data_IF_821008699262
#
_entry.id   IF_821008699262
#
_cell.length_a   1.000
_cell.length_b   1.000
_cell.length_c   1.000
_cell.angle_alpha   90.00
_cell.angle_beta   90.00
_cell.angle_gamma   90.00
#
_symmetry.space_group_name_H-M   'P 1'
#
loop_
_entity.id
_entity.type
_entity.pdbx_description
1 polymer ?
#
# COMPACT_ATOMS: atom_id res chain seq x y z
N UNK A 1 -19.44 3.15 -25.54
CA UNK A 1 -20.44 2.17 -24.18
C UNK A 1 -21.33 3.35 -24.02
N UNK A 2 -23.12 2.50 -24.02
CA UNK A 2 -24.07 3.77 -23.29
C UNK A 2 -23.48 2.87 -21.48
N UNK A 3 -23.73 4.86 -21.14
CA UNK A 3 -23.33 4.84 -19.98
C UNK A 3 -25.18 4.97 -19.79
N UNK A 4 -25.14 3.65 -18.43
CA UNK A 4 -26.50 3.78 -17.95
C UNK A 4 -27.41 4.41 -17.21
N UNK A 5 -28.50 5.20 -17.23
CA UNK A 5 -28.86 6.57 -16.85
C UNK A 5 -28.65 6.61 -15.47
N UNK A 6 -28.97 5.41 -14.43
CA UNK A 6 -28.82 5.28 -13.66
C UNK A 6 -27.48 5.91 -12.83
N UNK A 7 -26.11 6.19 -13.57
CA UNK A 7 -25.50 6.47 -12.94
C UNK A 7 -25.04 7.85 -13.28
N UNK A 8 -25.99 8.54 -14.06
CA UNK A 8 -25.80 9.76 -14.47
C UNK A 8 -26.46 11.06 -13.41
N UNK A 9 -27.40 10.39 -12.72
CA UNK A 9 -28.08 11.13 -11.73
C UNK A 9 -27.68 11.08 -10.19
N UNK A 10 -26.61 9.82 -10.00
CA UNK A 10 -25.86 9.76 -9.29
C UNK A 10 -25.22 10.56 -8.27
N UNK A 11 -25.12 10.68 -7.10
CA UNK A 11 -24.21 11.23 -6.21
C UNK A 11 -22.62 11.40 -6.31
N UNK A 12 -22.34 9.76 -6.51
CA UNK A 12 -21.38 9.53 -7.26
C UNK A 12 -21.36 9.57 -8.49
N UNK A 13 -20.72 10.37 -9.50
CA UNK A 13 -21.02 10.20 -10.65
C UNK A 13 -20.02 9.43 -11.67
N UNK A 14 -19.78 8.40 -12.30
CA UNK A 14 -19.02 7.95 -12.94
C UNK A 14 -17.88 8.77 -13.75
N UNK A 15 -16.92 9.04 -13.60
CA UNK A 15 -15.95 9.26 -14.26
C UNK A 15 -16.47 9.43 -16.12
N UNK A 16 -15.90 10.04 -17.04
CA UNK A 16 -16.43 9.84 -17.88
C UNK A 16 -15.19 9.30 -19.19
N UNK A 17 -13.70 9.20 -18.17
CA UNK A 17 -11.98 9.07 -18.54
C UNK A 17 -12.22 7.64 -18.05
N UNK A 18 -11.49 6.61 -18.30
CA UNK A 18 -11.14 5.66 -17.49
C UNK A 18 -10.61 5.52 -16.70
N UNK A 19 -10.25 4.84 -15.13
CA UNK A 19 -9.63 4.54 -14.70
C UNK A 19 -8.08 4.32 -15.15
N UNK A 20 -6.90 5.56 -13.96
CA UNK A 20 -5.54 5.16 -14.02
C UNK A 20 -5.28 4.08 -13.20
N UNK A 21 -4.47 3.24 -13.39
CA UNK A 21 -3.48 2.70 -12.56
C UNK A 21 -2.24 3.13 -12.51
N UNK A 22 -2.12 3.30 -11.30
CA UNK A 22 -0.85 4.21 -11.02
C UNK A 22 -0.07 3.31 -9.84
N UNK A 23 0.08 2.09 -9.73
CA UNK A 23 0.99 1.06 -9.02
C UNK A 23 0.40 0.01 -7.94
N UNK A 24 0.80 -0.72 -7.30
CA UNK A 24 0.66 -1.40 -6.39
C UNK A 24 1.37 -1.39 -5.17
N UNK A 25 0.32 -2.50 -4.31
CA UNK A 25 1.04 -2.13 -2.85
C UNK A 25 1.02 -3.37 -2.13
N UNK A 26 2.82 -4.32 -2.40
CA UNK A 26 2.20 -5.19 -1.53
C UNK A 26 2.15 -5.26 0.07
N UNK A 27 1.44 -6.39 0.10
CA UNK A 27 0.73 -6.11 1.67
C UNK A 27 0.58 -7.82 2.68
N UNK A 28 0.74 -7.74 3.77
CA UNK A 28 0.35 -8.58 5.06
C UNK A 28 1.36 -9.52 4.99
N UNK A 29 2.67 -9.47 4.32
CA UNK A 29 4.12 -10.26 4.59
C UNK A 29 4.48 -10.31 5.63
N UNK A 30 5.00 -11.12 6.35
CA UNK A 30 5.49 -11.63 7.63
C UNK A 30 7.39 -11.79 7.51
N UNK A 31 8.02 -10.05 7.93
CA UNK A 31 9.45 -10.12 7.92
C UNK A 31 9.79 -11.17 9.07
N UNK A 32 10.64 -11.82 8.71
CA UNK A 32 12.06 -12.29 9.74
C UNK A 32 13.46 -12.00 9.70
N UNK A 33 13.30 -11.53 10.96
CA UNK A 33 14.18 -10.46 11.21
C UNK A 33 14.66 -8.99 10.04
N UNK A 34 13.34 -8.68 10.29
CA UNK A 34 13.75 -7.07 9.23
C UNK A 34 13.70 -7.44 7.52
N UNK A 35 14.15 -8.86 7.39
CA UNK A 35 13.92 -8.34 5.79
C UNK A 35 12.75 -9.80 5.29
N UNK A 36 12.26 -9.73 4.38
CA UNK A 36 11.18 -10.66 3.95
C UNK A 36 11.77 -12.03 4.34
N UNK A 37 11.22 -13.03 4.08
CA UNK A 37 11.20 -14.36 4.24
C UNK A 37 12.22 -14.88 3.00
N UNK A 38 12.58 -15.55 2.27
CA UNK A 38 13.19 -15.46 1.23
C UNK A 38 12.07 -16.07 0.42
N UNK A 39 11.11 -16.70 0.25
CA UNK A 39 9.58 -16.97 -0.47
C UNK A 39 8.77 -15.97 -0.72
N UNK A 40 8.92 -15.07 0.54
CA UNK A 40 8.23 -13.82 0.23
C UNK A 40 8.47 -13.01 -0.79
N UNK A 41 10.24 -12.43 -0.92
CA UNK A 41 11.38 -11.96 -1.64
C UNK A 41 10.68 -12.79 -2.73
N UNK A 42 11.01 -13.62 -3.41
CA UNK A 42 10.46 -14.22 -4.69
C UNK A 42 8.94 -13.96 -4.94
N UNK A 43 7.78 -14.11 -3.96
CA UNK A 43 6.61 -13.77 -4.60
C UNK A 43 6.46 -12.08 -4.89
N UNK A 44 7.24 -11.24 -4.19
CA UNK A 44 7.27 -9.88 -4.32
C UNK A 44 7.68 -9.81 -6.00
N UNK A 45 8.97 -10.47 -6.09
CA UNK A 45 9.65 -10.15 -7.79
C UNK A 45 8.69 -10.77 -8.63
N UNK A 46 8.19 -11.84 -8.57
CA UNK A 46 6.89 -12.23 -9.01
C UNK A 46 5.96 -11.49 -9.58
N UNK A 47 5.60 -11.20 -8.56
CA UNK A 47 4.70 -10.00 -9.07
C UNK A 47 4.42 -8.63 -9.65
N UNK A 48 5.81 -7.65 -9.19
CA UNK A 48 6.35 -6.77 -9.72
C UNK A 48 6.72 -6.96 -11.39
N UNK A 49 7.41 -8.64 -11.11
CA UNK A 49 7.72 -9.25 -13.11
C UNK A 49 6.37 -9.05 -13.79
N UNK A 50 5.39 -9.58 -13.44
CA UNK A 50 3.86 -9.98 -14.16
C UNK A 50 3.46 -8.62 -14.02
N UNK A 51 3.45 -7.45 -12.82
CA UNK A 51 3.02 -5.94 -13.58
C UNK A 51 3.82 -5.12 -14.77
N UNK A 52 5.01 -5.71 -14.75
CA UNK A 52 5.61 -4.90 -16.11
C UNK A 52 5.64 -5.63 -17.03
N UNK A 53 5.44 -7.12 -17.24
CA UNK A 53 5.89 -7.82 -18.25
C UNK A 53 4.35 -8.34 -18.97
N UNK A 54 3.03 -7.62 -18.90
CA UNK A 54 1.58 -8.33 -18.45
C UNK A 54 0.47 -6.94 -18.60
N UNK A 55 0.58 -6.91 -17.03
CA UNK A 55 -0.48 -5.87 -16.75
C UNK A 55 -0.19 -4.87 -17.53
N UNK A 56 0.80 -3.72 -17.13
CA UNK A 56 1.34 -2.53 -17.85
C UNK A 56 0.90 -2.14 -19.04
N UNK A 57 1.65 -3.16 -19.69
CA UNK A 57 1.57 -3.31 -21.29
C UNK A 57 -0.33 -3.35 -21.79
N UNK A 58 -0.45 -3.90 -20.97
CA UNK A 58 -2.78 -4.16 -21.50
C UNK A 58 -3.21 -2.79 -20.75
N UNK A 59 -2.81 -2.35 -19.92
CA UNK A 59 -3.39 -0.80 -19.29
C UNK A 59 -2.61 0.21 -20.37
N UNK A 60 -1.79 0.23 -21.17
CA UNK A 60 -0.74 1.33 -21.66
C UNK A 60 -1.60 1.27 -22.96
N UNK A 61 -2.06 0.33 -23.69
CA UNK A 61 -2.64 0.13 -24.54
C UNK A 61 -4.33 0.51 -24.71
N UNK A 62 -4.74 0.86 -23.47
CA UNK A 62 -6.04 0.99 -23.35
C UNK A 62 -6.07 2.54 -23.08
N UNK A 63 -4.83 3.00 -22.69
CA UNK A 63 -4.70 5.00 -21.89
C UNK A 63 -5.02 4.36 -20.69
N UNK A 64 -5.02 3.64 -19.65
CA UNK A 64 -5.16 2.98 -18.37
C UNK A 64 -3.86 2.79 -17.33
N UNK A 65 -3.15 3.46 -18.08
CA UNK A 65 -1.68 3.33 -17.10
C UNK A 65 -1.46 4.73 -17.06
N UNK A 66 -0.44 5.32 -15.64
CA UNK A 66 0.12 6.55 -15.37
C UNK A 66 1.40 6.95 -16.21
N UNK A 67 1.67 8.15 -16.63
CA UNK A 67 2.90 8.28 -17.74
C UNK A 67 4.28 7.66 -16.83
N UNK A 68 4.85 7.78 -17.89
CA UNK A 68 6.23 6.77 -17.79
C UNK A 68 7.10 7.51 -16.59
N UNK A 69 7.10 9.12 -16.60
CA UNK A 69 7.84 10.24 -16.12
C UNK A 69 8.00 10.09 -14.48
N UNK A 70 7.12 9.58 -13.78
CA UNK A 70 6.69 9.32 -12.55
C UNK A 70 7.43 8.05 -11.89
N UNK A 71 8.74 7.64 -12.59
CA UNK A 71 9.42 6.33 -11.92
C UNK A 71 10.15 7.17 -10.31
N UNK A 72 10.44 7.80 -10.26
CA UNK A 72 10.94 8.39 -9.12
C UNK A 72 9.49 8.30 -7.76
N UNK A 73 8.56 7.70 -8.32
CA UNK A 73 7.63 7.82 -6.72
C UNK A 73 7.68 6.25 -6.35
N UNK A 74 8.30 5.37 -7.08
CA UNK A 74 8.01 4.04 -7.26
C UNK A 74 9.48 3.63 -6.11
N UNK A 75 9.30 2.19 -5.33
CA UNK A 75 10.33 1.66 -4.64
C UNK A 75 10.64 0.57 -5.56
N UNK A 76 10.08 0.43 -6.58
CA UNK A 76 10.48 -0.49 -7.75
C UNK A 76 9.32 -0.22 -8.64
N UNK A 77 9.42 -0.83 -9.92
CA UNK A 77 8.60 -0.20 -11.07
C UNK A 77 7.60 -0.49 -10.87
N UNK A 78 6.29 0.78 -10.18
CA UNK A 78 4.80 0.42 -10.50
C UNK A 78 4.71 -0.19 -8.81
N UNK A 79 5.38 -0.74 -8.01
CA UNK A 79 5.44 -1.18 -6.69
C UNK A 79 5.60 0.14 -5.56
N UNK A 80 4.36 0.81 -5.08
CA UNK A 80 4.41 2.03 -4.30
C UNK A 80 4.96 2.14 -2.74
N UNK A 81 4.83 0.24 -2.52
CA UNK A 81 4.99 0.49 -0.73
C UNK A 81 4.83 -1.36 -0.26
N UNK A 82 5.72 -1.45 0.00
CA UNK A 82 5.48 -3.20 1.29
C UNK A 82 5.21 -2.85 2.31
N UNK A 83 4.31 -3.23 2.79
CA UNK A 83 3.70 -3.03 3.93
C UNK A 83 3.46 -4.77 4.82
N UNK A 84 4.16 -4.60 5.86
CA UNK A 84 4.28 -5.86 6.85
C UNK A 84 2.95 -6.01 7.59
N UNK A 85 2.91 -7.19 8.14
CA UNK A 85 1.60 -7.72 9.13
C UNK A 85 1.78 -6.95 10.53
N UNK A 86 0.87 -6.52 10.35
CA UNK A 86 1.02 -5.34 12.23
C UNK A 86 1.12 -6.34 13.09
N UNK A 87 0.73 -7.70 13.09
CA UNK A 87 1.19 -8.44 14.21
C UNK A 87 0.26 -8.20 15.00
N UNK A 88 0.50 -8.56 16.66
CA UNK A 88 -0.24 -8.08 17.48
C UNK A 88 -0.21 -6.93 18.01
N UNK A 89 -0.14 -5.92 16.98
CA UNK A 89 -0.11 -4.29 17.23
C UNK A 89 -1.79 -4.13 16.67
N UNK A 90 -2.02 -4.88 16.14
CA UNK A 90 -3.54 -5.08 14.96
C UNK A 90 -4.70 -5.34 15.65
N UNK A 91 -4.57 -6.14 16.71
CA UNK A 91 -5.61 -6.64 17.93
C UNK A 91 -5.94 -5.18 19.14
N UNK A 92 -4.49 -4.62 19.21
CA UNK A 92 -4.60 -4.03 20.34
C UNK A 92 -5.38 -2.49 19.67
N UNK A 93 -4.44 -1.87 18.36
CA UNK A 93 -5.45 -1.13 17.38
C UNK A 93 -6.60 -1.17 17.81
N UNK A 94 -7.09 -2.29 17.17
CA UNK A 94 -8.83 -2.61 17.15
C UNK A 94 -9.60 -2.34 18.20
N UNK A 95 -9.04 -2.82 19.43
CA UNK A 95 -9.28 -3.30 21.25
C UNK A 95 -9.79 -1.37 21.49
N UNK A 96 -8.83 -0.77 21.61
CA UNK A 96 -8.55 0.83 21.58
C UNK A 96 -9.00 1.64 20.74
N UNK A 97 -9.91 1.22 19.14
CA UNK A 97 -10.15 2.14 18.00
C UNK A 97 -9.36 3.18 18.06
N UNK A 98 -7.81 2.73 17.53
CA UNK A 98 -7.05 4.22 17.22
C UNK A 98 -6.40 3.36 16.19
N UNK A 99 -5.69 3.98 15.05
CA UNK A 99 -4.57 3.89 14.27
C UNK A 99 -3.27 3.10 14.70
N UNK A 100 -3.10 1.77 14.05
CA UNK A 100 -1.95 1.10 14.66
C UNK A 100 -0.64 2.12 15.23
N UNK A 101 -0.32 2.97 14.49
CA UNK A 101 1.09 4.13 14.59
C UNK A 101 0.40 4.78 15.53
N UNK A 102 -0.57 4.77 16.08
CA UNK A 102 -0.81 5.65 17.32
C UNK A 102 -0.95 5.27 18.97
N UNK A 103 -1.16 3.94 18.93
CA UNK A 103 -1.26 3.00 20.11
C UNK A 103 0.43 3.74 20.88
N UNK A 104 -0.30 4.04 21.92
CA UNK A 104 0.41 4.49 23.43
C UNK A 104 0.97 2.97 24.01
N UNK A 105 2.01 3.41 24.70
CA UNK A 105 2.15 2.26 25.68
C UNK A 105 1.39 1.95 26.56
N UNK A 106 0.82 2.49 27.04
CA UNK A 106 -0.39 2.06 28.03
C UNK A 106 -1.60 1.04 27.52
N UNK A 107 -1.57 0.92 25.76
CA UNK A 107 -2.96 0.57 25.13
C UNK A 107 -2.06 -0.84 25.44
N UNK A 108 -0.82 -0.77 24.63
CA UNK A 108 -0.46 -1.93 24.40
C UNK A 108 -0.21 -2.80 25.71
N UNK A 109 -0.05 -2.52 26.92
CA UNK A 109 -0.02 -3.17 28.11
C UNK A 109 1.34 -3.81 28.18
N UNK A 110 2.49 -3.60 27.32
CA UNK A 110 3.83 -4.39 27.61
C UNK A 110 4.94 -3.68 27.58
N UNK A 111 6.05 -3.86 28.71
CA UNK A 111 7.11 -3.46 29.19
C UNK A 111 8.46 -4.20 28.44
N UNK A 112 9.75 -3.18 28.93
CA UNK A 112 10.61 -3.66 28.27
C UNK A 112 10.84 -4.14 27.24
N UNK A 113 11.71 -4.82 26.45
CA UNK A 113 12.23 -5.30 25.47
C UNK A 113 10.82 -5.51 24.05
N UNK A 114 10.10 -5.77 24.56
CA UNK A 114 9.21 -6.54 24.09
C UNK A 114 8.19 -4.91 23.27
N UNK A 115 7.76 -4.18 24.67
CA UNK A 115 7.72 -2.97 24.14
C UNK A 115 8.49 -1.86 23.26
N UNK A 116 9.68 -2.21 23.45
CA UNK A 116 10.93 -1.25 22.62
C UNK A 116 10.77 -1.54 21.07
N UNK A 117 10.57 -3.22 20.82
CA UNK A 117 10.01 -3.55 19.83
C UNK A 117 9.20 -2.95 18.59
N UNK A 118 8.13 -3.08 19.73
CA UNK A 118 6.35 -2.54 19.19
C UNK A 118 6.51 -1.11 18.76
N UNK A 119 7.10 -0.63 19.58
CA UNK A 119 6.93 1.13 19.62
C UNK A 119 7.98 0.93 18.33
N UNK A 120 9.06 0.52 17.93
CA UNK A 120 9.55 0.62 16.69
C UNK A 120 8.86 0.15 15.72
N UNK A 121 8.35 -1.00 15.07
CA UNK A 121 7.34 -1.43 14.38
C UNK A 121 6.04 -0.27 13.97
N UNK A 122 5.79 0.08 15.26
CA UNK A 122 4.34 0.86 15.47
C UNK A 122 4.79 2.50 14.37
N UNK A 123 6.28 3.24 14.62
CA UNK A 123 6.64 3.90 14.32
C UNK A 123 7.66 3.62 12.87
N UNK A 124 7.94 2.56 12.50
CA UNK A 124 7.69 2.13 11.13
C UNK A 124 6.84 2.22 10.14
N UNK A 125 5.53 1.67 10.88
CA UNK A 125 4.49 1.45 10.06
C UNK A 125 3.73 3.33 9.59
N UNK A 126 3.97 3.92 10.37
CA UNK A 126 4.06 5.18 10.63
C UNK A 126 4.54 6.10 8.97
N UNK A 127 5.86 6.16 9.34
CA UNK A 127 6.85 6.10 8.23
C UNK A 127 6.35 5.49 6.71
N UNK A 128 6.40 4.28 6.83
CA UNK A 128 5.53 3.43 5.46
C UNK A 128 4.54 3.97 5.13
N UNK A 129 3.53 4.30 5.52
CA UNK A 129 2.04 5.05 5.32
C UNK A 129 2.19 6.40 5.33
N UNK A 130 3.42 7.32 5.64
CA UNK A 130 3.30 8.50 5.24
C UNK A 130 3.89 8.88 4.18
N UNK A 131 5.35 7.57 3.72
CA UNK A 131 5.84 7.81 2.38
C UNK A 131 4.67 7.22 1.17
N UNK A 132 3.57 6.66 1.46
CA UNK A 132 2.86 5.75 0.84
C UNK A 132 2.05 7.06 0.41
N UNK A 133 1.53 7.52 1.16
CA UNK A 133 0.67 9.04 0.92
C UNK A 133 1.28 10.01 -0.02
N UNK A 134 2.37 10.49 0.39
CA UNK A 134 3.25 11.31 -0.69
C UNK A 134 3.65 10.74 -1.90
N UNK A 135 3.59 9.49 -1.96
CA UNK A 135 4.48 9.21 -3.56
C UNK A 135 2.63 9.58 -4.21
N UNK A 136 1.75 8.73 -3.46
CA UNK A 136 -0.07 8.60 -4.33
C UNK A 136 -0.41 10.31 -4.62
N UNK A 137 -0.02 11.38 -3.85
CA UNK A 137 -0.68 12.28 -4.36
C UNK A 137 0.72 12.66 -5.12
N UNK A 138 1.92 12.59 -5.14
CA UNK A 138 2.95 13.08 -6.51
C UNK A 138 2.97 12.51 -7.90
N UNK A 139 1.87 11.16 -8.03
CA UNK A 139 1.39 10.52 -8.79
C UNK A 139 0.05 11.25 -9.44
N UNK A 140 -0.73 11.32 -8.27
CA UNK A 140 -2.08 11.84 -9.30
C UNK A 140 -2.17 13.54 -8.79
N UNK A 141 -0.54 14.22 -8.41
CA UNK A 141 -0.75 15.46 -9.09
C UNK A 141 -0.39 16.29 -10.60
#
# INVERSE_FOLDING_TARGET
MAQLDAFKKAIYKMKTTPPTFIGTIQQRYRPRNGLPAKAFAEWIDNINRLVCESLVPSLKACGMCVAEEKTECFLEPYNLANISDFNSLIAQAQEHRVPVFLLTKEQVGKTGRVWDNMEKSRDEFHSTFKTLAERIVQITE
#
